data_IF_632758694715
#
_entry.id   IF_632758694715
#
_cell.length_a   1.000
_cell.length_b   1.000
_cell.length_c   1.000
_cell.angle_alpha   90.00
_cell.angle_beta   90.00
_cell.angle_gamma   90.00
#
_symmetry.space_group_name_H-M   'P 1'
#
loop_
_entity.id
_entity.type
_entity.pdbx_description
1 polymer ?
#
# COMPACT_ATOMS: atom_id res chain seq x y z
N UNK A 1 4.60 15.82 3.67
CA UNK A 1 5.13 17.26 3.14
C UNK A 1 4.23 17.65 2.44
N UNK A 2 4.54 19.36 2.35
CA UNK A 2 3.77 20.07 2.25
C UNK A 2 3.45 20.00 0.31
N UNK A 3 2.34 20.60 -0.59
CA UNK A 3 2.34 20.85 -1.77
C UNK A 3 3.17 21.94 -2.49
N UNK A 4 3.10 21.66 -3.44
CA UNK A 4 4.03 22.97 -4.20
C UNK A 4 3.11 24.30 -4.23
N UNK A 5 3.86 25.37 -4.23
CA UNK A 5 3.10 26.68 -3.91
C UNK A 5 2.28 26.62 -5.69
N UNK A 6 2.87 26.11 -6.86
CA UNK A 6 1.99 26.12 -7.98
C UNK A 6 1.19 25.53 -7.91
N UNK A 7 0.44 25.71 -9.06
CA UNK A 7 -0.93 24.89 -9.12
C UNK A 7 -0.64 24.30 -10.44
N UNK A 8 -1.72 23.29 -10.69
CA UNK A 8 -1.65 22.66 -12.35
C UNK A 8 -1.47 23.69 -13.52
N UNK A 9 -2.78 25.11 -13.52
CA UNK A 9 -2.62 26.20 -14.13
C UNK A 9 -1.28 27.00 -14.78
N UNK A 10 0.01 26.85 -14.00
CA UNK A 10 0.72 27.05 -13.50
C UNK A 10 1.97 26.39 -14.08
N UNK A 11 2.02 24.55 -14.18
CA UNK A 11 2.76 23.75 -14.24
C UNK A 11 2.61 23.43 -15.33
N UNK A 12 1.17 23.26 -16.20
CA UNK A 12 0.88 22.38 -17.82
C UNK A 12 1.73 24.07 -18.67
N UNK A 13 2.32 24.80 -18.47
CA UNK A 13 2.98 25.43 -19.12
C UNK A 13 4.68 25.02 -19.56
N UNK A 14 5.01 24.39 -18.46
CA UNK A 14 6.38 23.84 -18.18
C UNK A 14 6.68 22.95 -19.25
N UNK A 15 7.78 21.98 -19.71
CA UNK A 15 7.81 21.13 -20.30
C UNK A 15 7.66 20.22 -19.73
N UNK A 16 6.66 19.05 -20.30
CA UNK A 16 6.19 17.91 -20.52
C UNK A 16 7.39 16.67 -20.68
N UNK A 17 7.69 15.85 -19.28
CA UNK A 17 8.54 14.87 -19.68
C UNK A 17 7.90 13.81 -20.29
N UNK A 18 8.42 13.46 -21.21
CA UNK A 18 8.36 12.25 -22.04
C UNK A 18 8.08 10.89 -21.49
N UNK A 19 7.81 10.20 -21.44
CA UNK A 19 7.78 8.47 -21.18
C UNK A 19 7.14 8.36 -19.76
N UNK A 20 6.48 9.64 -19.02
CA UNK A 20 5.99 9.73 -17.70
C UNK A 20 4.21 9.75 -17.81
N UNK A 21 3.79 9.93 -19.27
CA UNK A 21 2.25 10.23 -18.62
C UNK A 21 1.61 11.74 -18.56
N UNK A 22 1.58 12.67 -18.64
CA UNK A 22 1.29 14.32 -18.04
C UNK A 22 1.94 13.96 -16.61
N UNK A 23 2.93 12.82 -15.63
CA UNK A 23 2.92 12.90 -14.52
C UNK A 23 3.66 13.62 -14.16
N UNK A 24 4.76 13.88 -14.85
CA UNK A 24 6.02 14.60 -14.83
C UNK A 24 6.63 15.85 -15.70
N UNK A 25 6.84 16.93 -14.95
CA UNK A 25 6.90 18.33 -15.24
C UNK A 25 8.59 18.58 -15.05
N UNK A 26 9.10 19.59 -15.88
CA UNK A 26 10.33 20.13 -15.74
C UNK A 26 9.98 21.56 -15.74
N UNK A 27 10.59 22.43 -15.32
CA UNK A 27 11.02 23.98 -15.44
C UNK A 27 12.19 24.17 -14.92
N UNK A 28 13.12 24.15 -15.82
CA UNK A 28 14.83 24.77 -15.82
C UNK A 28 15.32 23.39 -15.42
N UNK A 29 16.01 23.62 -13.71
CA UNK A 29 16.58 22.45 -13.31
C UNK A 29 15.71 21.80 -12.17
N UNK A 30 14.47 22.15 -12.39
CA UNK A 30 13.62 21.50 -11.15
C UNK A 30 11.97 20.55 -12.00
N UNK A 31 12.10 19.35 -11.04
CA UNK A 31 11.08 18.75 -11.37
C UNK A 31 9.74 18.79 -10.54
N UNK A 32 8.77 18.38 -11.36
CA UNK A 32 7.49 18.60 -10.36
C UNK A 32 6.60 17.10 -10.41
N UNK A 33 6.13 16.71 -9.76
CA UNK A 33 4.98 15.41 -9.94
C UNK A 33 3.52 16.28 -9.91
N UNK A 34 3.22 15.74 -10.94
CA UNK A 34 1.56 15.92 -11.45
C UNK A 34 0.69 14.61 -10.65
N UNK A 35 -0.38 14.59 -9.92
CA UNK A 35 -1.55 13.39 -9.54
C UNK A 35 -2.37 14.38 -9.37
N UNK A 36 -3.17 12.94 -9.80
CA UNK A 36 -4.77 13.05 -9.81
C UNK A 36 -5.64 12.77 -8.17
N UNK A 37 -5.89 13.60 -7.30
CA UNK A 37 -6.39 13.22 -6.25
C UNK A 37 -7.79 13.87 -6.57
N UNK A 38 -8.54 13.39 -5.45
CA UNK A 38 -9.60 13.53 -4.68
C UNK A 38 -10.73 12.40 -5.35
N UNK A 39 -11.47 11.71 -4.14
CA UNK A 39 -12.34 10.72 -4.42
C UNK A 39 -13.85 10.73 -4.80
N UNK A 40 -14.12 12.14 -4.08
CA UNK A 40 -15.84 12.60 -4.99
C UNK A 40 -15.46 13.43 -6.15
N UNK A 41 -14.68 14.49 -6.49
CA UNK A 41 -14.63 14.97 -7.10
C UNK A 41 -12.88 15.26 -7.60
N UNK A 42 -12.44 14.60 -8.61
CA UNK A 42 -10.82 14.84 -8.58
C UNK A 42 -10.70 16.17 -9.15
N UNK A 43 -9.26 16.64 -8.91
CA UNK A 43 -8.27 17.88 -9.18
C UNK A 43 -6.54 17.28 -9.73
N UNK A 44 -5.83 18.21 -9.87
CA UNK A 44 -4.48 17.50 -10.23
C UNK A 44 -3.83 18.42 -8.86
N UNK A 45 -3.44 17.85 -8.34
CA UNK A 45 -2.28 18.29 -7.25
C UNK A 45 -0.68 18.20 -8.01
N UNK A 46 -0.21 19.67 -7.65
CA UNK A 46 1.09 19.54 -8.10
C UNK A 46 2.03 19.08 -6.42
N UNK A 47 3.70 18.78 -6.88
CA UNK A 47 4.60 18.41 -6.35
C UNK A 47 5.70 18.73 -6.32
N UNK A 48 6.76 19.19 -5.69
CA UNK A 48 8.12 19.29 -6.21
C UNK A 48 8.61 17.88 -6.23
N UNK A 49 9.08 17.53 -6.81
CA UNK A 49 9.94 16.52 -7.26
C UNK A 49 11.50 16.96 -7.44
N UNK A 50 12.00 16.48 -6.08
CA UNK A 50 13.49 16.52 -5.63
C UNK A 50 14.37 15.51 -7.33
N UNK A 51 15.40 16.09 -6.99
CA UNK A 51 16.46 15.18 -8.30
C UNK A 51 16.75 14.22 -8.47
N UNK A 52 16.67 13.99 -6.88
CA UNK A 52 17.24 12.06 -6.55
C UNK A 52 16.17 11.91 -6.56
N UNK A 53 14.97 11.72 -5.99
CA UNK A 53 13.88 10.93 -6.42
C UNK A 53 13.40 10.48 -7.83
N UNK A 54 13.42 12.07 -8.71
CA UNK A 54 13.41 12.10 -10.00
C UNK A 54 14.55 10.88 -10.64
N UNK A 55 15.80 10.79 -10.46
CA UNK A 55 16.73 10.03 -10.94
C UNK A 55 16.56 8.27 -10.56
N UNK A 56 15.81 8.34 -9.48
CA UNK A 56 15.87 7.01 -8.94
C UNK A 56 14.29 6.04 -10.22
N UNK A 57 13.62 7.46 -10.54
CA UNK A 57 12.37 6.96 -11.50
C UNK A 57 13.33 6.95 -12.60
N UNK A 58 13.87 7.43 -13.31
CA UNK A 58 14.74 7.56 -14.77
C UNK A 58 15.36 6.23 -14.72
N UNK A 59 16.50 5.79 -13.77
CA UNK A 59 17.12 4.67 -13.58
C UNK A 59 15.69 3.49 -13.49
N UNK A 60 14.58 3.99 -13.35
CA UNK A 60 13.38 2.24 -12.97
C UNK A 60 14.12 1.68 -11.57
N UNK A 61 14.81 1.87 -10.90
CA UNK A 61 15.10 1.68 -9.05
C UNK A 61 13.53 2.11 -8.78
N UNK A 62 12.91 2.91 -8.78
CA UNK A 62 11.61 2.74 -8.68
C UNK A 62 10.60 3.40 -9.48
N UNK A 63 9.44 3.27 -9.02
CA UNK A 63 8.09 3.20 -9.70
C UNK A 63 7.56 4.49 -9.29
N UNK A 64 7.13 5.21 -10.77
CA UNK A 64 6.11 6.06 -10.12
C UNK A 64 5.45 6.16 -9.27
N UNK A 65 4.64 5.15 -8.70
CA UNK A 65 3.52 4.62 -7.66
C UNK A 65 4.38 5.13 -6.19
N UNK A 66 5.64 3.90 -6.29
CA UNK A 66 6.85 4.16 -5.31
C UNK A 66 7.49 5.86 -4.56
N UNK A 67 7.46 6.67 -5.93
CA UNK A 67 7.62 8.23 -5.88
C UNK A 67 6.87 8.78 -5.35
N UNK A 68 5.27 8.40 -5.51
CA UNK A 68 4.29 9.27 -5.24
C UNK A 68 3.90 9.06 -3.88
N UNK A 69 4.40 7.96 -3.46
CA UNK A 69 3.81 6.94 -1.97
C UNK A 69 4.81 8.08 -1.64
N UNK A 70 6.20 8.00 -1.30
CA UNK A 70 7.73 8.98 -1.12
C UNK A 70 7.31 10.46 -0.68
N UNK A 71 6.63 10.93 -1.62
CA UNK A 71 6.17 12.59 -1.55
C UNK A 71 5.12 12.96 -0.80
N UNK A 72 4.37 11.92 -0.81
CA UNK A 72 2.76 12.39 0.30
C UNK A 72 3.65 11.04 1.74
N UNK A 73 3.68 10.43 1.96
CA UNK A 73 4.03 9.82 3.07
C UNK A 73 5.46 10.21 4.05
N UNK A 74 6.51 10.48 3.24
CA UNK A 74 8.00 10.63 3.96
C UNK A 74 8.72 9.49 3.89
N UNK A 75 7.99 8.38 3.04
CA UNK A 75 8.75 6.68 3.69
C UNK A 75 8.28 5.86 2.69
N UNK A 76 8.95 4.99 1.75
CA UNK A 76 9.14 4.17 0.69
C UNK A 76 7.66 3.35 1.34
N UNK A 77 6.76 2.91 0.70
CA UNK A 77 5.87 1.97 0.27
C UNK A 77 6.23 0.33 1.22
N UNK A 78 5.72 -0.03 1.81
CA UNK A 78 5.79 -1.50 2.41
C UNK A 78 5.98 -2.39 1.85
N UNK A 79 7.31 -2.61 1.73
CA UNK A 79 7.50 -4.22 0.53
C UNK A 79 6.26 -5.24 1.01
N UNK A 80 6.28 -6.41 -0.34
CA UNK A 80 5.72 -7.11 -0.12
C UNK A 80 5.81 -8.55 1.29
N UNK A 81 6.75 -8.02 1.71
CA UNK A 81 7.71 -9.16 2.94
C UNK A 81 6.85 -8.39 4.11
N UNK A 82 7.33 -6.87 4.55
CA UNK A 82 6.56 -6.38 5.46
C UNK A 82 5.40 -6.68 5.65
N UNK A 83 4.35 -6.22 4.50
CA UNK A 83 2.81 -6.30 4.21
C UNK A 83 2.34 -7.94 4.43
N UNK A 84 3.30 -8.59 4.48
CA UNK A 84 2.80 -9.87 4.65
C UNK A 84 3.50 -10.39 6.22
N UNK A 85 4.42 -9.89 6.94
CA UNK A 85 4.60 -9.85 8.47
C UNK A 85 3.58 -8.52 9.33
N UNK A 86 2.78 -7.91 8.56
CA UNK A 86 1.99 -6.86 9.27
C UNK A 86 1.18 -7.56 9.44
N UNK A 87 0.37 -8.07 8.30
CA UNK A 87 -0.76 -9.61 8.05
C UNK A 87 -0.71 -10.67 9.27
N UNK A 88 -0.20 -10.89 8.64
CA UNK A 88 0.53 -11.92 10.03
C UNK A 88 0.55 -11.99 11.52
N UNK A 89 0.69 -10.57 12.12
CA UNK A 89 0.91 -9.78 13.78
C UNK A 89 -0.62 -9.61 13.65
N UNK A 90 -1.27 -9.09 12.80
CA UNK A 90 -2.77 -8.82 13.07
C UNK A 90 -3.54 -9.69 13.73
N UNK A 91 -3.48 -11.10 12.36
CA UNK A 91 -3.95 -12.53 12.10
C UNK A 91 -3.62 -13.09 13.87
N UNK A 92 -2.44 -13.04 14.02
CA UNK A 92 -1.89 -13.20 15.28
C UNK A 92 -2.38 -12.73 16.93
N UNK A 93 -3.01 -11.44 16.71
CA UNK A 93 -3.70 -10.72 17.91
C UNK A 93 -5.24 -10.88 17.70
N UNK A 94 -5.57 -11.10 16.61
CA UNK A 94 -7.09 -11.71 16.43
C UNK A 94 -6.85 -12.82 15.22
N UNK A 95 -7.15 -14.13 15.68
CA UNK A 95 -6.89 -15.69 14.83
C UNK A 95 -8.20 -15.70 14.33
N UNK A 96 -9.49 -15.06 14.84
CA UNK A 96 -10.69 -15.25 14.48
C UNK A 96 -10.99 -14.98 12.51
N UNK A 97 -9.77 -14.38 11.70
CA UNK A 97 -9.71 -14.58 10.43
C UNK A 97 -9.15 -16.22 10.08
N UNK A 98 -8.64 -17.18 10.51
CA UNK A 98 -8.18 -18.40 10.37
C UNK A 98 -9.12 -19.03 10.24
N UNK A 99 -10.47 -18.47 10.89
CA UNK A 99 -11.75 -19.51 10.50
C UNK A 99 -12.49 -19.03 8.91
N UNK A 100 -12.72 -17.23 9.37
CA UNK A 100 -13.51 -16.88 8.35
C UNK A 100 -12.90 -16.62 6.73
N UNK A 101 -11.44 -16.63 6.97
CA UNK A 101 -10.65 -16.16 5.68
C UNK A 101 -10.04 -18.01 5.47
N UNK A 102 -10.04 -19.09 5.11
CA UNK A 102 -9.16 -19.77 4.76
C UNK A 102 -7.71 -19.13 3.93
N UNK A 103 -7.85 -18.53 3.19
CA UNK A 103 -6.61 -17.97 2.74
C UNK A 103 -5.16 -17.58 3.32
N UNK A 104 -5.86 -16.49 4.46
CA UNK A 104 -5.09 -16.10 5.49
C UNK A 104 -4.14 -17.25 5.86
N UNK A 105 -4.64 -18.43 6.24
CA UNK A 105 -3.90 -19.63 6.62
C UNK A 105 -2.74 -20.26 5.81
N UNK A 106 -2.04 -19.39 4.66
CA UNK A 106 -1.01 -19.81 3.86
C UNK A 106 0.21 -18.93 4.47
N UNK A 107 -0.35 -17.72 5.45
CA UNK A 107 0.65 -17.05 5.93
C UNK A 107 1.38 -17.78 7.09
N UNK A 108 1.11 -18.70 7.44
CA UNK A 108 1.40 -19.29 8.80
C UNK A 108 1.75 -20.63 8.19
N UNK A 109 3.06 -21.03 9.31
CA UNK A 109 3.71 -22.66 8.96
C UNK A 109 2.57 -23.45 9.65
N UNK A 110 2.75 -24.88 9.33
CA UNK A 110 1.59 -25.76 10.45
C UNK A 110 1.86 -26.23 11.74
N UNK A 111 3.08 -25.80 12.31
CA UNK A 111 3.28 -25.26 13.88
C UNK A 111 2.61 -24.57 14.25
N UNK A 112 2.76 -22.94 13.50
CA UNK A 112 1.69 -21.77 14.27
C UNK A 112 0.51 -21.87 14.03
N UNK A 113 0.25 -22.83 13.00
CA UNK A 113 -1.39 -23.16 12.61
C UNK A 113 -2.04 -23.82 13.92
N UNK A 114 -1.19 -24.78 14.25
CA UNK A 114 -1.33 -25.48 15.40
C UNK A 114 -1.54 -24.87 16.80
N UNK A 115 -0.73 -23.76 16.43
CA UNK A 115 -1.07 -22.69 18.36
C UNK A 115 -2.33 -22.27 18.39
N UNK A 116 -2.69 -21.57 17.03
CA UNK A 116 -3.72 -20.71 16.68
C UNK A 116 -4.68 -21.24 16.36
N UNK A 117 -5.23 -22.22 15.61
CA UNK A 117 -6.37 -22.49 15.16
C UNK A 117 -7.07 -22.64 16.13
N UNK A 118 -6.89 -23.99 17.48
CA UNK A 118 -7.63 -24.06 19.11
C UNK A 118 -8.33 -22.60 19.13
N UNK A 119 -7.65 -21.51 19.35
CA UNK A 119 -7.56 -19.86 19.81
C UNK A 119 -8.64 -19.09 18.98
N UNK A 120 -8.62 -19.61 17.68
CA UNK A 120 -9.33 -19.33 16.78
C UNK A 120 -10.36 -19.44 16.82
N UNK A 121 -11.07 -20.50 17.47
CA UNK A 121 -12.35 -21.51 17.30
C UNK A 121 -12.59 -21.63 18.49
N UNK A 122 -11.86 -21.49 19.50
CA UNK A 122 -12.74 -20.45 20.74
C UNK A 122 -13.05 -19.64 21.02
N UNK A 123 -12.55 -18.01 20.15
CA UNK A 123 -12.60 -17.00 19.81
C UNK A 123 -14.17 -16.92 18.92
N UNK A 124 -14.03 -17.40 17.91
CA UNK A 124 -15.10 -17.40 17.14
C UNK A 124 -16.69 -18.12 17.74
N UNK A 125 -16.66 -19.10 18.44
CA UNK A 125 -17.32 -19.68 19.45
C UNK A 125 -18.21 -18.86 20.43
N UNK A 126 -16.86 -18.13 21.40
CA UNK A 126 -16.88 -16.92 22.11
C UNK A 126 -18.08 -15.94 21.81
N UNK A 127 -17.64 -15.61 20.64
CA UNK A 127 -18.78 -14.37 19.79
C UNK A 127 -19.83 -14.84 19.14
N UNK A 128 -19.99 -15.88 18.12
CA UNK A 128 -21.10 -16.32 17.54
C UNK A 128 -21.89 -17.49 18.48
N UNK A 129 -21.22 -17.77 19.02
CA UNK A 129 -22.14 -19.07 19.52
C UNK A 129 -21.90 -20.73 19.06
N UNK A 130 -21.19 -20.43 17.82
CA UNK A 130 -20.93 -22.06 16.95
C UNK A 130 -19.98 -21.61 15.76
N UNK A 131 -19.07 -22.74 15.12
CA UNK A 131 -18.39 -22.64 14.55
C UNK A 131 -19.07 -22.09 12.90
N UNK A 132 -18.73 -21.66 11.71
CA UNK A 132 -20.01 -21.84 10.52
C UNK A 132 -19.58 -23.45 9.92
N UNK A 133 -20.87 -23.36 9.86
CA UNK A 133 -21.38 -24.62 8.84
C UNK A 133 -20.21 -25.23 8.05
N UNK A 134 -19.69 -24.08 7.39
CA UNK A 134 -18.96 -24.54 5.96
C UNK A 134 -17.33 -24.95 6.52
N UNK A 135 -16.89 -24.59 7.76
CA UNK A 135 -15.43 -24.67 8.37
C UNK A 135 -14.91 -25.90 8.23
N UNK A 136 -13.57 -26.22 7.65
CA UNK A 136 -13.01 -27.49 7.49
C UNK A 136 -11.56 -26.94 9.03
N UNK A 137 -11.34 -27.88 9.57
CA UNK A 137 -10.02 -27.16 10.22
C UNK A 137 -8.76 -27.70 9.77
N UNK A 138 -7.76 -27.13 9.17
CA UNK A 138 -6.71 -27.44 8.59
C UNK A 138 -5.59 -28.36 9.05
N UNK A 139 -6.06 -28.59 10.34
CA UNK A 139 -5.12 -29.77 11.18
C UNK A 139 -5.40 -31.60 11.28
N UNK A 140 -6.21 -31.41 10.05
CA UNK A 140 -6.52 -32.95 9.82
C UNK A 140 -5.91 -33.27 8.90
#
# INVERSE_FOLDING_TARGET
MEHSKLEWEDVIQFEEVEGYGKSIWKNEDKYYLVLEEGTVASWLAVYDLPQELFSLLDSGERSLLEISWKIKHDSWPPTEEEKRASEKRFIEESPTSLIDIPETRELFTQEELKRLIPIAEQMWIDWRGKLPDDYVSPLK
#
